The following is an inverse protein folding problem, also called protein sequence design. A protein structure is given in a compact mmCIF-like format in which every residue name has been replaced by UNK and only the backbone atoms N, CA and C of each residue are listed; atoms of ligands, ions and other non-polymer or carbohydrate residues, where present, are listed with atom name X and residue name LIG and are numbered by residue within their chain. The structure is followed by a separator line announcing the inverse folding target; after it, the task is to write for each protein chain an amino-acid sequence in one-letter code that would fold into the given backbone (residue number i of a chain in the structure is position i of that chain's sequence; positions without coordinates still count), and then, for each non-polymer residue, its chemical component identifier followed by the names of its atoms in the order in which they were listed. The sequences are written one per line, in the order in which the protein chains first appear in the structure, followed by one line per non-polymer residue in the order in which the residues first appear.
data_IF_636685314121
#
_entry.id   IF_636685314121
#
_cell.length_a   1.000
_cell.length_b   1.000
_cell.length_c   1.000
_cell.angle_alpha   90.00
_cell.angle_beta   90.00
_cell.angle_gamma   90.00
#
_symmetry.space_group_name_H-M   'P 1'
#
loop_
_entity.id
_entity.type
_entity.pdbx_description
1 polymer ?
#
# COMPACT_ATOMS: atom_id res chain seq x y z
N UNK A 1 16.49 -0.53 -15.51
CA UNK A 1 15.66 -0.06 -15.35
C UNK A 1 15.26 0.17 -13.79
N UNK A 2 14.42 1.31 -13.19
CA UNK A 2 14.30 1.61 -11.32
C UNK A 2 13.25 2.35 -11.62
N UNK A 3 12.02 1.77 -10.70
CA UNK A 3 10.97 2.40 -10.93
C UNK A 3 11.07 3.22 -9.13
N UNK A 4 10.59 4.29 -9.48
CA UNK A 4 11.13 5.35 -8.44
C UNK A 4 9.42 6.25 -8.21
N UNK A 5 8.67 6.23 -7.10
CA UNK A 5 7.70 6.80 -6.15
C UNK A 5 8.33 8.97 -6.20
N UNK A 6 7.16 9.19 -6.73
CA UNK A 6 8.22 10.56 -6.54
C UNK A 6 6.72 11.41 -6.52
N UNK A 7 6.54 12.29 -5.36
CA UNK A 7 5.65 13.30 -5.22
C UNK A 7 4.97 14.46 -6.25
N UNK A 8 5.56 14.61 -7.02
CA UNK A 8 5.08 15.71 -8.14
C UNK A 8 4.89 14.72 -9.52
N UNK A 9 5.42 13.62 -9.52
CA UNK A 9 5.38 13.09 -11.47
C UNK A 9 5.00 11.58 -10.60
N UNK A 10 4.16 11.51 -9.56
CA UNK A 10 3.66 9.98 -9.29
C UNK A 10 5.09 8.87 -9.59
N UNK A 11 4.49 7.46 -10.13
CA UNK A 11 5.31 6.21 -10.39
C UNK A 11 5.83 6.75 -11.82
N UNK A 12 7.13 6.63 -11.54
CA UNK A 12 8.12 6.82 -12.67
C UNK A 12 9.17 5.65 -13.36
N UNK A 13 9.12 5.40 -14.40
CA UNK A 13 10.71 4.35 -14.47
C UNK A 13 11.81 4.96 -15.64
N UNK A 14 12.80 4.58 -14.44
CA UNK A 14 13.88 5.31 -15.11
C UNK A 14 15.11 4.40 -15.58
N UNK A 15 15.92 5.04 -17.09
CA UNK A 15 17.12 4.42 -16.79
C UNK A 15 18.07 4.61 -16.13
N UNK A 16 18.84 4.09 -15.09
CA UNK A 16 20.28 4.43 -14.89
C UNK A 16 21.54 3.89 -15.16
N UNK A 17 21.92 4.64 -16.07
CA UNK A 17 23.02 3.57 -17.10
C UNK A 17 24.30 3.66 -16.13
N UNK A 18 24.89 2.51 -16.31
CA UNK A 18 26.08 2.04 -15.47
C UNK A 18 25.90 2.04 -14.01
N UNK A 19 24.51 1.93 -13.33
CA UNK A 19 24.16 1.41 -12.00
C UNK A 19 24.57 0.10 -11.36
N UNK A 20 24.75 -0.66 -12.76
CA UNK A 20 25.32 -1.89 -12.35
C UNK A 20 26.68 -2.54 -12.29
N UNK A 21 27.62 -1.10 -12.24
CA UNK A 21 28.94 -1.31 -13.05
C UNK A 21 29.60 -1.62 -11.87
N UNK A 22 30.81 -2.40 -11.68
CA UNK A 22 31.25 -2.74 -10.17
C UNK A 22 31.89 -1.54 -9.67
N UNK A 23 32.07 -0.15 -10.22
CA UNK A 23 32.55 0.88 -9.17
C UNK A 23 31.33 1.94 -9.72
N UNK A 24 30.08 1.59 -9.25
CA UNK A 24 29.30 2.76 -10.01
C UNK A 24 29.12 3.23 -8.54
N UNK A 25 28.79 4.69 -8.68
CA UNK A 25 28.42 5.03 -7.18
C UNK A 25 26.86 4.86 -7.15
N UNK A 26 26.04 5.36 -8.43
CA UNK A 26 24.51 4.76 -8.21
C UNK A 26 24.14 3.61 -7.62
N UNK A 27 25.37 2.59 -7.44
CA UNK A 27 24.70 0.89 -6.80
C UNK A 27 24.42 1.52 -5.43
N UNK A 28 25.21 2.55 -4.75
CA UNK A 28 25.54 2.12 -3.55
C UNK A 28 23.98 3.31 -2.87
N UNK A 29 23.17 4.54 -3.97
CA UNK A 29 22.68 4.90 -4.08
C UNK A 29 21.21 5.10 -3.77
N UNK A 30 20.86 4.52 -5.35
CA UNK A 30 19.65 3.62 -5.38
C UNK A 30 19.51 2.40 -4.96
N UNK A 31 19.20 2.31 -3.48
CA UNK A 31 18.89 1.62 -2.06
C UNK A 31 17.64 1.30 -2.80
N UNK A 32 16.77 0.50 -1.85
CA UNK A 32 15.02 0.60 -1.81
C UNK A 32 14.94 1.38 -0.09
N UNK A 33 13.88 2.01 -0.72
CA UNK A 33 13.19 3.50 0.90
C UNK A 33 14.79 4.39 1.43
N UNK A 34 15.49 4.57 0.63
CA UNK A 34 16.05 5.69 0.30
C UNK A 34 15.75 6.77 -0.41
N UNK A 35 15.13 7.97 0.69
CA UNK A 35 14.89 9.23 -0.28
C UNK A 35 15.61 9.54 -0.82
N UNK A 36 15.36 10.36 -1.95
CA UNK A 36 16.41 10.51 -2.78
C UNK A 36 15.68 12.07 -3.17
N UNK A 37 17.08 12.74 -3.71
CA UNK A 37 16.93 13.80 -4.91
C UNK A 37 17.03 13.44 -6.13
N UNK A 38 16.36 13.61 -7.17
CA UNK A 38 16.65 13.06 -8.45
C UNK A 38 16.59 14.19 -9.60
N UNK A 39 17.48 13.35 -10.89
CA UNK A 39 17.25 14.72 -12.36
C UNK A 39 17.26 13.47 -13.12
N UNK A 40 16.64 13.64 -13.75
CA UNK A 40 16.59 13.15 -15.49
C UNK A 40 16.11 13.73 -16.53
N UNK A 41 16.70 13.19 -18.00
CA UNK A 41 16.10 13.84 -18.96
C UNK A 41 15.10 12.62 -20.00
N UNK A 42 15.02 13.22 -20.80
CA UNK A 42 14.43 12.32 -21.64
C UNK A 42 12.43 12.72 -21.55
N UNK A 43 11.87 12.31 -23.30
CA UNK A 43 10.42 12.40 -23.02
C UNK A 43 9.82 11.22 -23.43
N UNK A 44 8.38 10.81 -23.00
CA UNK A 44 8.01 10.03 -23.16
C UNK A 44 8.30 8.90 -22.28
N UNK A 45 7.91 7.45 -22.74
CA UNK A 45 8.55 6.57 -21.79
C UNK A 45 10.30 6.12 -21.77
N UNK A 46 10.75 6.88 -22.14
CA UNK A 46 12.31 6.53 -21.99
C UNK A 46 12.75 7.76 -21.10
N UNK A 47 12.74 7.72 -19.99
CA UNK A 47 13.52 8.60 -19.19
C UNK A 47 14.89 8.39 -18.68
N UNK A 48 16.00 8.97 -18.80
CA UNK A 48 17.67 8.76 -18.30
C UNK A 48 17.62 9.39 -16.91
N UNK A 49 18.24 8.59 -15.84
CA UNK A 49 18.57 9.28 -15.05
C UNK A 49 20.21 9.92 -15.11
N UNK A 50 20.03 11.40 -14.66
CA UNK A 50 20.96 12.31 -14.94
C UNK A 50 21.62 12.35 -13.59
N UNK A 51 20.95 12.35 -12.58
CA UNK A 51 21.50 12.38 -11.23
C UNK A 51 20.36 11.72 -10.33
N UNK A 52 21.33 11.30 -9.40
CA UNK A 52 20.62 10.39 -7.87
C UNK A 52 21.55 10.79 -6.76
N UNK A 53 21.05 11.91 -5.77
CA UNK A 53 21.54 12.10 -4.39
C UNK A 53 20.45 11.45 -3.30
N UNK A 54 21.40 10.90 -2.02
CA UNK A 54 20.43 10.79 -0.94
C UNK A 54 20.04 12.27 -0.27
N UNK A 55 18.64 12.53 -0.42
CA UNK A 55 17.98 13.39 0.54
C UNK A 55 17.89 13.24 2.22
N UNK A 56 18.13 11.72 2.76
CA UNK A 56 17.86 11.63 3.95
C UNK A 56 18.41 9.99 3.54
N UNK A 57 18.73 9.96 5.34
CA UNK A 57 19.51 8.27 5.70
C UNK A 57 18.11 7.55 5.04
N UNK A 58 19.12 6.39 4.60
CA UNK A 58 17.54 5.35 3.92
C UNK A 58 16.68 5.13 5.52
N UNK A 59 15.65 4.50 5.19
CA UNK A 59 14.85 4.22 6.70
C UNK A 59 15.51 2.30 6.99
N UNK A 60 16.00 2.00 8.30
CA UNK A 60 16.55 0.65 8.60
C UNK A 60 15.22 -0.10 8.62
N UNK A 61 14.59 -0.76 7.55
CA UNK A 61 13.36 -1.64 7.46
C UNK A 61 14.39 -3.17 7.70
N UNK A 62 13.96 -3.96 8.48
CA UNK A 62 14.44 -5.22 8.73
C UNK A 62 13.18 -6.25 8.52
N UNK A 63 13.15 -7.74 8.19
CA UNK A 63 12.74 -8.74 8.51
C UNK A 63 11.27 -8.20 8.10
N UNK A 64 10.38 -8.58 9.06
CA UNK A 64 8.90 -8.27 8.40
C UNK A 64 8.73 -6.92 8.19
N UNK A 65 9.22 -6.11 8.54
CA UNK A 65 9.10 -4.53 8.16
C UNK A 65 9.38 -4.31 6.26
N UNK A 66 10.93 -5.00 6.54
CA UNK A 66 11.52 -4.75 5.07
C UNK A 66 10.83 -5.57 3.95
N UNK A 67 9.88 -6.88 4.64
CA UNK A 67 8.95 -7.38 3.52
C UNK A 67 7.73 -6.83 3.02
N UNK A 68 7.19 -5.57 4.61
CA UNK A 68 5.64 -5.04 4.48
C UNK A 68 6.39 -3.73 3.48
N UNK A 69 7.81 -3.15 3.49
CA UNK A 69 8.35 -2.26 2.31
C UNK A 69 8.11 -2.49 1.05
N UNK A 70 8.20 -4.17 0.94
CA UNK A 70 8.45 -4.24 -0.74
C UNK A 70 7.33 -5.03 -1.13
N UNK A 71 5.55 -4.99 -0.05
CA UNK A 71 4.63 -5.10 -0.12
C UNK A 71 4.12 -4.14 -0.81
N UNK A 72 4.11 -2.91 -0.04
CA UNK A 72 3.54 -1.44 -0.53
C UNK A 72 4.75 -1.21 -2.03
N UNK A 73 5.88 -1.56 -2.39
CA UNK A 73 6.75 -0.95 -3.41
C UNK A 73 5.07 -1.52 -4.37
N UNK A 74 5.26 -3.41 -4.06
CA UNK A 74 4.46 -3.90 -5.66
C UNK A 74 2.91 -3.67 -5.44
N UNK A 75 2.31 -3.01 -4.47
CA UNK A 75 1.04 -3.12 -4.86
C UNK A 75 0.85 -1.33 -5.15
N UNK A 76 1.93 0.04 -5.59
CA UNK A 76 1.95 1.20 -5.91
C UNK A 76 2.64 0.59 -7.68
N UNK A 77 3.20 -0.36 -7.49
CA UNK A 77 3.77 -0.93 -8.90
C UNK A 77 2.66 -1.24 -9.81
N UNK A 78 1.30 -1.98 -9.13
CA UNK A 78 0.38 -2.43 -9.97
C UNK A 78 -0.37 -1.86 -10.01
N UNK A 79 -0.96 -1.14 -8.74
CA UNK A 79 -2.13 -0.01 -9.37
C UNK A 79 -2.32 1.39 -9.40
N UNK A 80 -1.29 1.93 -9.30
CA UNK A 80 -0.98 3.12 -9.94
C UNK A 80 -1.14 3.53 -11.31
N UNK A 81 -1.19 4.60 -11.99
CA UNK A 81 -1.24 4.73 -12.92
C UNK A 81 0.20 5.05 -13.36
N UNK A 82 1.15 4.83 -14.06
CA UNK A 82 2.32 5.47 -14.41
C UNK A 82 2.10 7.03 -15.02
N UNK A 83 2.95 8.27 -13.77
CA UNK A 83 3.03 9.48 -14.30
C UNK A 83 2.27 10.25 -13.88
N UNK A 84 1.57 9.95 -12.91
CA UNK A 84 0.15 10.47 -12.24
C UNK A 84 0.39 10.79 -11.27
N UNK A 85 0.70 12.15 -10.55
CA UNK A 85 1.06 12.19 -9.37
C UNK A 85 -0.21 12.43 -8.11
N UNK A 86 0.19 11.63 -7.35
CA UNK A 86 -0.88 11.34 -5.83
C UNK A 86 0.01 11.85 -4.60
N UNK A 87 0.18 13.01 -4.14
CA UNK A 87 0.77 13.68 -3.37
C UNK A 87 0.24 13.40 -2.65
N UNK A 88 -0.95 13.22 -2.25
CA UNK A 88 -1.18 12.84 -0.37
C UNK A 88 -0.81 11.50 0.02
N UNK A 89 -0.90 10.55 -1.68
CA UNK A 89 -0.44 8.83 -1.24
C UNK A 89 0.86 8.87 -0.83
N UNK A 90 1.67 9.96 -1.76
CA UNK A 90 3.27 9.83 -1.90
C UNK A 90 3.22 9.95 0.21
N UNK A 91 2.86 10.79 0.90
CA UNK A 91 2.69 11.25 2.29
C UNK A 91 2.77 10.16 3.01
N UNK A 92 1.61 9.28 2.55
CA UNK A 92 0.78 7.92 3.73
C UNK A 92 1.84 7.42 3.36
N UNK A 93 2.96 6.79 1.95
CA UNK A 93 3.45 6.51 1.72
C UNK A 93 4.63 6.25 2.75
N UNK A 94 5.25 7.46 3.12
CA UNK A 94 6.12 8.02 3.96
C UNK A 94 6.16 7.60 5.37
N UNK A 95 4.73 7.77 5.73
CA UNK A 95 4.54 8.14 7.13
C UNK A 95 4.27 6.41 7.62
N UNK A 96 3.50 5.09 6.30
CA UNK A 96 3.55 4.13 6.58
C UNK A 96 5.08 3.58 6.58
N UNK A 97 6.82 3.93 5.96
CA UNK A 97 7.53 3.45 5.78
C UNK A 97 8.02 3.80 7.26
N UNK A 98 8.35 4.83 7.75
CA UNK A 98 8.46 5.50 8.84
C UNK A 98 8.15 4.95 9.95
N UNK A 99 6.94 4.38 10.22
CA UNK A 99 6.45 3.75 11.15
C UNK A 99 7.03 2.18 11.21
N UNK A 100 7.03 1.38 10.08
CA UNK A 100 7.46 0.45 9.81
C UNK A 100 9.07 0.21 10.24
N UNK A 101 10.04 1.62 10.02
CA UNK A 101 11.21 1.52 10.86
C UNK A 101 11.52 1.95 12.28
N UNK A 102 10.28 2.56 12.76
CA UNK A 102 10.11 2.36 13.99
C UNK A 102 9.43 0.98 14.88
N UNK A 103 8.59 0.57 14.27
CA UNK A 103 7.79 -0.66 14.98
C UNK A 103 7.64 -1.80 13.79
N UNK A 104 9.41 -2.39 14.35
CA UNK A 104 9.50 -3.94 13.41
C UNK A 104 8.64 -4.86 13.42
N UNK A 105 8.13 -5.18 14.38
CA UNK A 105 7.46 -6.20 14.78
C UNK A 105 5.20 -6.12 14.64
N UNK A 106 5.34 -4.77 15.01
CA UNK A 106 3.85 -4.34 15.07
C UNK A 106 3.24 -3.90 13.34
N UNK A 107 3.58 -4.33 12.05
CA UNK A 107 3.43 -3.84 11.01
C UNK A 107 2.28 -3.61 10.44
N UNK A 108 1.15 -4.35 10.89
CA UNK A 108 0.24 -4.57 10.15
C UNK A 108 -0.95 -3.21 10.23
N UNK A 109 -1.55 -2.18 11.61
CA UNK A 109 -2.30 -1.24 11.43
C UNK A 109 -1.83 -0.50 10.64
N UNK A 110 -0.40 -0.64 10.53
CA UNK A 110 0.53 0.75 9.28
C UNK A 110 -0.13 0.23 7.92
N UNK A 111 -0.03 -0.65 7.69
CA UNK A 111 -0.43 -1.40 5.90
C UNK A 111 -1.79 -1.31 5.98
N UNK A 112 -2.67 -1.26 7.22
CA UNK A 112 -4.07 -1.13 6.81
C UNK A 112 -4.24 0.28 6.27
N UNK A 113 -3.95 0.70 7.36
CA UNK A 113 -3.82 2.57 6.71
C UNK A 113 -3.61 2.77 5.72
N UNK A 114 -2.53 2.62 5.33
CA UNK A 114 -2.06 2.87 4.15
C UNK A 114 -2.90 2.25 2.64
N UNK A 115 -3.35 1.01 2.98
CA UNK A 115 -3.92 0.22 1.78
C UNK A 115 -5.69 0.98 1.81
N UNK A 116 -5.62 1.42 2.87
CA UNK A 116 -7.40 2.48 2.74
C UNK A 116 -7.04 3.61 2.01
N UNK A 117 -5.91 4.35 1.91
CA UNK A 117 -5.69 5.53 1.58
C UNK A 117 -5.66 4.89 0.43
N UNK A 118 -4.88 4.11 0.02
CA UNK A 118 -4.54 3.71 -1.37
C UNK A 118 -5.60 3.57 -2.29
N UNK A 119 -6.87 2.81 -1.39
CA UNK A 119 -8.40 2.71 -2.21
C UNK A 119 -9.16 3.82 -2.20
N UNK A 120 -8.85 4.76 -1.37
CA UNK A 120 -9.82 6.46 -1.45
C UNK A 120 -8.97 7.06 -3.03
N UNK A 121 -7.62 6.92 -2.69
CA UNK A 121 -6.62 7.82 -4.37
C UNK A 121 -7.34 6.97 -5.56
N UNK A 122 -7.80 5.76 -5.33
CA UNK A 122 -8.36 4.88 -6.63
C UNK A 122 -9.77 5.28 -6.87
N UNK A 123 -10.62 6.36 -6.09
CA UNK A 123 -11.65 6.94 -6.36
C UNK A 123 -12.56 5.83 -5.48
N UNK A 124 -12.23 4.84 -4.82
CA UNK A 124 -12.96 3.97 -3.78
C UNK A 124 -14.16 5.05 -2.96
N UNK A 125 -15.08 5.05 -2.92
CA UNK A 125 -15.29 5.99 -2.28
C UNK A 125 -16.82 5.42 -1.49
N UNK A 126 -15.91 4.39 -0.59
CA UNK A 126 -17.24 3.43 -0.13
C UNK A 126 -17.23 4.36 1.15
N UNK A 127 -18.76 4.16 1.17
CA UNK A 127 -19.33 4.96 2.43
C UNK A 127 -19.10 3.68 3.35
N UNK A 128 -18.54 3.69 4.99
CA UNK A 128 -18.25 2.82 5.72
C UNK A 128 -19.53 3.18 6.77
N UNK A 129 -20.30 4.50 6.40
CA UNK A 129 -20.97 4.99 7.72
C UNK A 129 -22.31 4.87 7.76
N UNK A 130 -23.20 4.66 6.16
CA UNK A 130 -24.25 3.90 5.94
C UNK A 130 -24.42 2.92 5.27
N UNK A 131 -25.56 2.28 5.13
CA UNK A 131 -26.26 1.13 4.59
C UNK A 131 -26.48 1.62 3.40
N UNK A 132 -25.84 1.06 2.07
CA UNK A 132 -26.34 1.12 0.47
C UNK A 132 -27.73 0.71 0.29
N UNK A 133 -28.57 0.05 1.00
CA UNK A 133 -29.13 -0.79 0.64
C UNK A 133 -30.98 0.53 0.99
N UNK A 134 -30.34 0.76 2.17
CA UNK A 134 -31.47 1.75 3.24
C UNK A 134 -31.08 3.23 3.22
N UNK A 135 -30.07 3.65 2.88
CA UNK A 135 -29.32 5.02 3.17
C UNK A 135 -29.32 5.01 4.82
N UNK A 136 -30.00 4.02 5.73
CA UNK A 136 -29.56 4.32 7.60
C UNK A 136 -28.38 4.25 7.82
N UNK A 137 -28.17 5.27 8.97
CA UNK A 137 -26.63 5.13 9.29
C UNK A 137 -26.20 3.65 9.95
N UNK A 138 -25.23 3.15 9.78
CA UNK A 138 -24.22 1.73 10.24
C UNK A 138 -24.65 1.53 11.73
N UNK A 139 -25.25 0.30 11.92
CA UNK A 139 -25.35 -0.09 13.64
C UNK A 139 -24.21 -0.77 14.29
N UNK A 140 -23.40 -0.50 15.04
CA UNK A 140 -22.36 -1.59 15.44
C UNK A 140 -22.52 -2.67 15.39
N UNK A 141 -23.86 -3.42 16.03
CA UNK A 141 -24.21 -5.06 16.33
C UNK A 141 -24.82 -5.59 15.01
N UNK A 142 -25.13 -4.66 14.17
CA UNK A 142 -25.64 -5.75 13.06
C UNK A 142 -24.35 -5.89 11.94
N UNK A 143 -24.85 -6.52 10.72
CA UNK A 143 -23.78 -6.93 9.98
C UNK A 143 -24.70 -6.58 8.85
N UNK A 144 -23.28 -6.36 8.19
CA UNK A 144 -23.35 -5.89 6.27
C UNK A 144 -22.68 -6.59 5.29
N UNK A 145 -23.02 -7.14 4.40
CA UNK A 145 -22.57 -7.47 3.38
C UNK A 145 -21.77 -6.13 1.83
N UNK A 146 -20.85 -6.88 1.99
CA UNK A 146 -19.83 -5.87 1.03
C UNK A 146 -20.54 -6.21 -0.37
N UNK A 147 -21.07 -5.08 -1.15
CA UNK A 147 -21.20 -5.36 -2.56
C UNK A 147 -20.69 -4.52 -3.23
N UNK A 148 -19.77 -5.06 -4.81
CA UNK A 148 -18.82 -4.46 -5.40
C UNK A 148 -19.95 -3.44 -5.77
N UNK A 149 -18.98 -1.98 -6.22
CA UNK A 149 -19.70 -1.03 -6.65
C UNK A 149 -21.20 -0.33 -5.99
N UNK A 150 -21.82 -1.31 -5.10
CA UNK A 150 -22.73 -0.30 -3.98
C UNK A 150 -22.31 -0.06 -2.73
N UNK A 151 -21.06 -0.53 -2.23
CA UNK A 151 -20.48 -0.29 -1.08
C UNK A 151 -21.91 -1.99 0.07
N UNK A 152 -21.85 -1.49 1.45
CA UNK A 152 -22.73 -2.17 2.09
C UNK A 152 -23.81 -2.30 2.50
N UNK A 153 -24.54 -3.08 2.37
CA UNK A 153 -26.02 -3.58 2.60
C UNK A 153 -26.14 -4.62 3.64
N UNK A 154 -27.12 -4.06 4.74
CA UNK A 154 -27.54 -4.92 5.46
C UNK A 154 -28.01 -6.46 5.48
N UNK A 155 -27.54 -7.21 6.12
CA UNK A 155 -27.18 -8.79 5.49
C UNK A 155 -27.51 -9.71 7.11
N UNK A 156 -28.23 -10.72 6.66
CA UNK A 156 -28.23 -12.21 7.93
C UNK A 156 -27.05 -13.37 7.62
N UNK A 157 -26.72 -13.11 6.09
CA UNK A 157 -25.59 -13.80 5.72
C UNK A 157 -24.38 -13.96 5.89
N UNK A 158 -23.99 -14.44 6.56
CA UNK A 158 -22.22 -14.88 6.90
C UNK A 158 -21.13 -15.73 5.99
N UNK A 159 -20.72 -14.97 5.61
CA UNK A 159 -19.71 -15.22 4.48
C UNK A 159 -18.67 -14.13 4.49
N UNK A 160 -17.56 -14.47 3.39
CA UNK A 160 -16.08 -13.68 3.21
C UNK A 160 -16.58 -12.12 3.47
N UNK A 161 -17.91 -11.74 2.41
CA UNK A 161 -18.01 -10.46 2.27
C UNK A 161 -18.90 -9.48 3.13
N UNK A 162 -19.01 -10.42 4.77
CA UNK A 162 -20.00 -9.98 5.43
C UNK A 162 -18.76 -9.57 6.84
N UNK A 163 -19.41 -8.25 7.42
CA UNK A 163 -18.25 -7.54 8.34
C UNK A 163 -19.77 -7.01 9.48
N UNK A 164 -19.02 -6.91 10.46
CA UNK A 164 -19.98 -6.35 11.62
C UNK A 164 -20.14 -4.69 11.61
N UNK A 165 -20.90 -3.87 12.11
CA UNK A 165 -21.21 -2.36 11.99
C UNK A 165 -19.83 -1.76 12.54
N UNK A 166 -19.65 -2.31 14.01
CA UNK A 166 -18.21 -1.86 14.38
C UNK A 166 -16.68 -2.10 13.59
N UNK A 167 -16.93 -3.13 13.07
CA UNK A 167 -15.47 -3.11 11.70
C UNK A 167 -15.83 -1.96 11.01
N UNK A 168 -17.45 -1.61 10.06
CA UNK A 168 -16.73 -0.20 9.55
C UNK A 168 -16.71 0.68 10.19
N UNK A 169 -17.77 0.60 10.82
CA UNK A 169 -16.95 2.86 11.64
C UNK A 169 -15.81 2.37 12.41
N UNK A 170 -15.18 1.67 12.29
CA UNK A 170 -13.63 1.45 12.65
C UNK A 170 -13.22 1.73 11.23
N UNK A 171 -13.26 1.53 10.70
CA UNK A 171 -12.55 1.64 8.87
C UNK A 171 -12.85 2.46 8.55
N UNK A 172 -14.15 3.69 9.04
CA UNK A 172 -13.84 5.41 8.55
C UNK A 172 -13.07 6.13 9.36
N UNK A 173 -12.68 5.75 10.86
CA UNK A 173 -11.83 6.31 11.79
C UNK A 173 -10.40 5.75 11.36
N UNK A 174 -10.19 4.88 10.57
CA UNK A 174 -8.69 4.09 10.72
C UNK A 174 -7.95 3.67 11.64
N UNK A 175 -9.15 3.28 12.63
CA UNK A 175 -9.02 2.12 13.73
C UNK A 175 -8.76 1.25 13.66
N UNK A 176 -7.36 0.55 13.81
CA UNK A 176 -6.77 -0.84 13.26
C UNK A 176 -6.37 -1.45 14.39
N UNK A 177 -6.54 -0.93 15.86
CA UNK A 177 -5.92 -1.10 17.13
C UNK A 177 -6.45 -2.43 17.69
N UNK A 178 -7.56 -3.32 17.66
CA UNK A 178 -8.47 -4.37 17.98
C UNK A 178 -7.86 -5.50 17.17
N UNK A 179 -7.60 -6.61 17.11
CA UNK A 179 -7.11 -7.70 16.98
C UNK A 179 -8.25 -8.51 15.84
N UNK A 180 -9.32 -8.17 15.81
CA UNK A 180 -10.87 -8.54 14.83
C UNK A 180 -11.33 -7.50 14.07
N UNK A 181 -10.93 -6.03 14.49
CA UNK A 181 -10.85 -5.16 13.43
C UNK A 181 -9.87 -5.36 12.36
N UNK A 182 -8.54 -5.44 12.98
CA UNK A 182 -7.39 -5.44 11.60
C UNK A 182 -7.38 -6.73 10.85
N UNK A 183 -8.42 -7.68 11.42
CA UNK A 183 -8.25 -9.31 10.55
C UNK A 183 -9.17 -8.75 9.39
N UNK A 184 -10.34 -7.96 10.03
CA UNK A 184 -11.63 -7.62 9.12
C UNK A 184 -11.03 -6.44 8.10
N UNK A 185 -10.08 -5.46 8.22
CA UNK A 185 -9.74 -4.75 7.79
C UNK A 185 -8.57 -5.55 6.27
N UNK A 186 -7.50 -6.37 7.23
CA UNK A 186 -6.99 -7.11 6.34
C UNK A 186 -8.44 -7.68 5.32
N UNK A 187 -9.37 -8.55 5.40
CA UNK A 187 -10.17 -9.29 4.79
C UNK A 187 -10.65 -8.25 3.57
N UNK A 188 -10.96 -7.11 4.11
CA UNK A 188 -11.71 -5.89 3.53
C UNK A 188 -10.95 -5.69 1.93
N UNK A 189 -9.29 -5.40 2.63
CA UNK A 189 -8.46 -4.83 1.38
C UNK A 189 -8.10 -5.76 0.79
N UNK A 190 -8.49 -7.02 0.90
CA UNK A 190 -8.02 -8.05 -0.48
C UNK A 190 -8.76 -8.24 -1.31
N UNK A 191 -10.14 -7.89 -0.86
CA UNK A 191 -11.38 -8.31 -1.23
C UNK A 191 -11.18 -6.93 -2.45
N UNK A 192 -11.29 -5.31 -2.34
CA UNK A 192 -10.99 -4.09 -2.74
C UNK A 192 -9.90 -3.96 -3.60
N UNK A 193 -9.04 -4.47 -3.24
CA UNK A 193 -7.73 -4.53 -4.18
C UNK A 193 -7.67 -5.64 -5.17
N UNK A 194 -8.33 -6.71 -5.51
CA UNK A 194 -8.22 -7.49 -6.00
C UNK A 194 -8.59 -7.05 -7.73
N UNK A 195 -9.69 -6.35 -7.98
CA UNK A 195 -9.96 -6.21 -9.43
C UNK A 195 -8.72 -5.51 -9.94
N UNK A 196 -8.23 -4.75 -9.35
CA UNK A 196 -7.04 -3.79 -9.15
C UNK A 196 -5.84 -4.86 -9.57
N UNK A 197 -5.45 -5.57 -9.10
CA UNK A 197 -4.28 -6.52 -9.00
C UNK A 197 -4.03 -7.74 -9.82
N UNK A 198 -5.03 -7.94 -10.43
CA UNK A 198 -5.88 -8.62 -11.30
C UNK A 198 -5.52 -10.28 -10.40
N UNK A 199 -5.48 -11.57 -11.32
CA UNK A 199 -5.44 -12.75 -11.15
C UNK A 199 -3.84 -13.00 -10.75
N UNK A 200 -2.88 -12.18 -10.91
CA UNK A 200 -1.06 -12.84 -10.37
C UNK A 200 -0.78 -12.24 -9.25
N UNK A 201 -1.03 -13.40 -7.87
CA UNK A 201 -0.12 -13.04 -6.85
C UNK A 201 1.19 -12.38 -6.75
N UNK A 202 0.85 -11.71 -5.27
CA UNK A 202 1.90 -10.44 -5.22
C UNK A 202 3.03 -11.51 -4.43
N UNK A 203 3.97 -11.34 -5.53
CA UNK A 203 5.48 -11.73 -5.50
C UNK A 203 6.22 -11.85 -3.77
N UNK A 204 5.64 -10.13 -3.28
CA UNK A 204 6.22 -10.25 -2.19
C UNK A 204 5.49 -10.60 -0.88
N UNK A 205 4.83 -11.18 -1.19
CA UNK A 205 3.58 -12.05 -0.05
C UNK A 205 5.07 -13.46 -0.03
N UNK A 206 5.70 -13.97 -0.87
CA UNK A 206 6.29 -14.83 -0.64
C UNK A 206 7.30 -14.76 -0.21
N UNK A 207 7.99 -13.73 0.17
CA UNK A 207 9.17 -13.15 1.42
C UNK A 207 8.42 -13.23 2.36
N UNK A 208 7.09 -13.42 2.98
CA UNK A 208 6.68 -13.75 4.59
C UNK A 208 6.65 -15.25 4.17
N UNK A 209 6.14 -15.87 3.42
CA UNK A 209 6.18 -17.26 3.71
C UNK A 209 7.52 -18.17 3.99
N UNK A 210 8.32 -17.52 2.98
CA UNK A 210 9.98 -18.38 3.68
C UNK A 210 10.63 -17.62 4.83
N UNK A 211 10.15 -16.61 5.69
CA UNK A 211 10.86 -16.28 6.79
C UNK A 211 10.02 -17.23 7.68
N UNK A 212 8.62 -17.56 7.82
CA UNK A 212 8.32 -18.40 8.25
C UNK A 212 8.74 -19.39 8.43
N UNK A 213 9.03 -20.24 7.79
CA UNK A 213 9.65 -21.44 7.58
C UNK A 213 11.57 -21.78 7.88
N UNK A 214 12.16 -20.37 8.10
CA UNK A 214 13.39 -20.17 8.93
C UNK A 214 13.56 -19.90 10.13
N UNK A 215 12.47 -19.22 10.99
CA UNK A 215 12.42 -18.59 11.82
C UNK A 215 11.57 -19.76 12.82
N UNK A 216 11.55 -20.97 12.62
CA UNK A 216 11.07 -22.30 13.61
C UNK A 216 12.89 -22.86 14.15
#
# INVERSE_FOLDING_TARGET
MVDLLTEDFGRISVLAKGARAKRSMLKGVLQPFTPLLLRWSGRGDLKILTKAEPAAIALPLQNVALYSGFYLNELICRVLEPETAYPQLFQYYLQCLTHLAVSQTNVEPALRTFEFQLLRTLGYGIDFTHCAGSGKAVEADMTYRYREEKGFIASLIKDNLTFYGRELLAFEQTQFDEPSVLSAAKRFTRIALKPYLGDKPLKSRELFTQHSLYSK
#
